data_IF_232852780821
#
_entry.id   IF_232852780821
#
_cell.length_a   1.000
_cell.length_b   1.000
_cell.length_c   1.000
_cell.angle_alpha   90.00
_cell.angle_beta   90.00
_cell.angle_gamma   90.00
#
_symmetry.space_group_name_H-M   'P 1'
#
loop_
_entity.id
_entity.type
_entity.pdbx_description
1 polymer ?
#
# COMPACT_ATOMS: atom_id res chain seq x y z
N UNK A 1 -3.03 24.87 37.89
CA UNK A 1 -3.79 25.20 36.65
C UNK A 1 -3.39 24.40 35.35
N UNK A 2 -4.15 23.62 35.04
CA UNK A 2 -3.52 22.77 34.06
C UNK A 2 -3.98 24.01 32.85
N UNK A 3 -3.19 24.38 31.87
CA UNK A 3 -3.68 25.03 30.36
C UNK A 3 -3.07 23.79 29.33
N UNK A 4 -4.13 23.45 28.43
CA UNK A 4 -3.90 22.56 27.68
C UNK A 4 -2.92 23.11 26.33
N UNK A 5 -2.44 21.97 26.05
CA UNK A 5 -1.56 22.39 24.27
C UNK A 5 -2.73 21.98 23.53
N UNK A 6 -3.01 22.34 22.52
CA UNK A 6 -3.72 22.19 21.55
C UNK A 6 -2.57 21.52 20.55
N UNK A 7 -2.61 19.91 20.22
CA UNK A 7 -1.69 19.01 18.93
C UNK A 7 -2.86 19.56 17.69
N UNK A 8 -2.22 19.15 16.41
CA UNK A 8 -2.73 19.41 15.46
C UNK A 8 -3.94 19.01 15.37
N UNK A 9 -5.05 19.12 14.66
CA UNK A 9 -5.84 18.61 14.17
C UNK A 9 -6.25 18.08 13.68
N UNK A 10 -6.28 16.06 14.03
CA UNK A 10 -6.52 15.48 12.21
C UNK A 10 -7.45 15.65 11.35
N UNK A 11 -7.55 15.77 10.42
CA UNK A 11 -8.42 16.57 9.08
C UNK A 11 -9.77 16.35 9.71
N UNK A 12 -10.69 16.83 10.00
CA UNK A 12 -11.94 17.15 10.45
C UNK A 12 -13.23 16.30 9.79
N UNK A 13 -13.52 14.89 9.72
CA UNK A 13 -14.55 14.28 9.08
C UNK A 13 -15.67 15.34 8.95
N UNK A 14 -16.31 15.52 7.52
CA UNK A 14 -17.29 16.59 7.79
C UNK A 14 -18.45 15.70 8.36
N UNK A 15 -18.76 16.45 9.44
CA UNK A 15 -20.38 15.93 10.44
C UNK A 15 -21.39 16.78 9.34
N UNK A 16 -22.32 16.18 8.99
CA UNK A 16 -23.03 16.33 8.27
C UNK A 16 -23.03 15.83 6.60
N UNK A 17 -23.80 14.54 6.45
CA UNK A 17 -24.31 14.78 5.60
C UNK A 17 -25.59 15.66 4.89
N UNK A 18 -25.14 16.98 4.40
CA UNK A 18 -26.22 17.60 3.40
C UNK A 18 -26.65 17.16 2.69
N UNK A 19 -28.17 16.38 2.64
CA UNK A 19 -29.12 15.74 2.03
C UNK A 19 -28.83 16.62 0.59
N UNK A 20 -28.24 16.04 -0.51
CA UNK A 20 -28.18 16.24 -2.18
C UNK A 20 -29.90 17.36 -2.30
N UNK A 21 -29.72 18.48 -2.48
CA UNK A 21 -30.70 18.96 -2.71
C UNK A 21 -31.56 18.56 -4.26
N UNK A 22 -32.75 18.42 -3.92
CA UNK A 22 -33.56 17.50 -5.23
C UNK A 22 -34.50 16.22 -4.68
N UNK A 23 -34.16 15.98 -4.15
CA UNK A 23 -34.74 14.30 -3.59
C UNK A 23 -36.00 14.54 -3.11
N UNK A 24 -36.84 16.03 -2.41
CA UNK A 24 -38.01 15.88 -1.43
C UNK A 24 -39.06 15.99 -2.30
N UNK A 25 -39.09 16.00 -4.10
CA UNK A 25 -40.37 15.99 -4.30
C UNK A 25 -40.91 14.81 -5.30
N UNK A 26 -40.32 13.79 -5.42
CA UNK A 26 -41.17 13.11 -6.41
C UNK A 26 -41.70 11.81 -5.10
N UNK A 27 -42.85 11.47 -5.55
CA UNK A 27 -43.59 10.53 -4.36
C UNK A 27 -42.45 9.46 -4.59
N UNK A 28 -42.02 9.18 -3.21
CA UNK A 28 -41.50 7.61 -2.42
C UNK A 28 -42.44 6.74 -2.26
N UNK A 29 -41.94 5.58 -2.91
CA UNK A 29 -42.29 4.07 -2.78
C UNK A 29 -41.58 3.26 -1.83
N UNK A 30 -41.70 3.48 -0.15
CA UNK A 30 -40.60 3.05 0.51
C UNK A 30 -40.00 3.92 0.96
N UNK A 31 -38.99 3.08 2.15
CA UNK A 31 -37.89 3.54 2.12
C UNK A 31 -36.32 2.72 2.00
N UNK A 32 -35.20 2.92 1.30
CA UNK A 32 -34.20 1.53 1.44
C UNK A 32 -33.25 2.36 1.95
N UNK A 33 -32.85 1.75 2.87
CA UNK A 33 -31.18 2.21 3.38
C UNK A 33 -30.07 1.03 3.11
N UNK A 34 -29.01 2.04 3.04
CA UNK A 34 -28.19 1.09 1.77
C UNK A 34 -26.85 1.08 2.98
N UNK A 35 -27.20 0.22 3.92
CA UNK A 35 -25.90 0.00 5.39
C UNK A 35 -24.35 -0.82 4.37
N UNK A 36 -23.80 0.15 4.71
CA UNK A 36 -22.29 -0.03 4.38
C UNK A 36 -21.66 -0.13 5.34
N UNK A 37 -20.82 -1.36 4.74
CA UNK A 37 -19.79 -2.57 6.39
C UNK A 37 -18.56 -2.37 5.41
N UNK A 38 -17.76 -2.20 6.27
CA UNK A 38 -16.15 -2.83 6.19
C UNK A 38 -15.70 -4.11 6.18
N UNK A 39 -15.48 -4.85 5.08
CA UNK A 39 -15.14 -6.14 5.51
C UNK A 39 -13.67 -6.28 6.31
N UNK A 40 -13.09 -5.63 6.25
CA UNK A 40 -11.82 -4.98 7.56
C UNK A 40 -12.02 -5.12 8.85
N UNK A 41 -13.09 -4.82 9.56
CA UNK A 41 -14.16 -4.71 10.98
C UNK A 41 -14.93 -6.21 10.93
N UNK A 42 -14.16 -7.03 12.12
CA UNK A 42 -14.93 -7.94 12.83
C UNK A 42 -16.41 -7.93 12.73
N UNK A 43 -17.36 -8.80 11.92
CA UNK A 43 -18.55 -9.53 12.41
C UNK A 43 -19.52 -9.12 12.71
N UNK A 44 -20.33 -7.75 13.33
CA UNK A 44 -20.63 -7.25 14.18
C UNK A 44 -20.37 -6.36 14.99
N UNK A 45 -19.30 -5.60 14.85
CA UNK A 45 -18.74 -4.24 14.93
C UNK A 45 -19.35 -3.16 14.23
N UNK A 46 -20.37 -3.13 14.43
CA UNK A 46 -21.28 -2.03 13.68
C UNK A 46 -21.82 -0.82 14.95
N UNK A 47 -21.76 0.42 14.26
CA UNK A 47 -21.73 1.50 14.95
C UNK A 47 -23.86 1.33 16.00
N UNK A 48 -23.58 2.27 16.63
CA UNK A 48 -25.10 1.87 17.48
C UNK A 48 -26.37 2.28 16.75
N UNK A 49 -26.26 3.53 15.33
CA UNK A 49 -27.09 3.91 14.81
C UNK A 49 -27.52 2.55 13.66
N UNK A 50 -26.04 1.49 13.15
CA UNK A 50 -26.71 0.66 12.09
C UNK A 50 -27.54 -0.31 12.87
N UNK A 51 -27.04 -0.83 13.86
CA UNK A 51 -27.92 -1.73 15.06
C UNK A 51 -29.42 -1.54 15.21
N UNK A 52 -29.51 -0.22 15.54
CA UNK A 52 -30.58 0.46 15.91
C UNK A 52 -31.89 0.11 14.72
N UNK A 53 -31.42 0.48 12.98
CA UNK A 53 -31.69 0.77 11.85
C UNK A 53 -32.35 -1.28 11.84
N UNK A 54 -31.14 -1.48 11.95
CA UNK A 54 -31.13 -2.94 11.53
C UNK A 54 -31.86 -3.59 11.99
N UNK A 55 -32.41 -3.38 13.66
CA UNK A 55 -33.65 -3.84 14.36
C UNK A 55 -34.71 -3.60 13.98
N UNK A 56 -35.13 -2.61 13.59
CA UNK A 56 -36.25 -1.44 13.17
C UNK A 56 -36.71 -1.35 11.86
N UNK A 57 -35.74 -2.43 10.97
CA UNK A 57 -36.08 -2.58 9.43
C UNK A 57 -36.96 -4.22 9.55
N UNK A 58 -37.63 -3.17 8.44
CA UNK A 58 -39.16 -4.13 8.16
C UNK A 58 -38.33 -5.48 7.17
N UNK A 59 -37.61 -5.44 6.90
CA UNK A 59 -36.44 -6.17 6.12
C UNK A 59 -35.11 -6.03 5.63
N UNK A 60 -34.46 -7.00 6.07
CA UNK A 60 -32.83 -6.97 5.44
C UNK A 60 -32.59 -7.81 4.85
N UNK A 61 -31.82 -7.17 3.51
CA UNK A 61 -32.07 -8.00 2.29
C UNK A 61 -30.06 -8.21 1.83
N UNK A 62 -29.70 -9.61 1.56
CA UNK A 62 -27.84 -9.07 1.67
C UNK A 62 -28.27 -9.89 -0.17
N UNK A 63 -27.09 -9.66 -0.66
CA UNK A 63 -26.79 -10.60 -2.62
C UNK A 63 -26.05 -11.41 -2.49
N UNK A 64 -25.59 -11.93 -0.91
CA UNK A 64 -24.61 -13.35 -0.66
C UNK A 64 -24.98 -13.88 0.21
N UNK A 65 -25.28 -15.37 0.42
CA UNK A 65 -25.12 -15.82 1.81
C UNK A 65 -23.79 -15.88 2.33
N UNK A 66 -22.90 -15.68 1.39
CA UNK A 66 -21.49 -15.60 2.19
C UNK A 66 -21.42 -14.00 3.15
N UNK A 67 -22.19 -12.98 3.04
CA UNK A 67 -21.80 -11.87 3.73
C UNK A 67 -21.32 -12.00 4.91
N UNK A 68 -20.18 -11.18 5.29
CA UNK A 68 -19.30 -11.17 6.30
C UNK A 68 -20.52 -10.98 7.65
N UNK A 69 -21.81 -10.04 7.57
CA UNK A 69 -22.17 -9.69 8.97
C UNK A 69 -23.21 -10.87 9.13
N UNK A 70 -23.63 -11.47 8.01
CA UNK A 70 -24.70 -12.20 8.34
C UNK A 70 -24.70 -13.24 9.57
N UNK A 71 -23.62 -13.97 9.89
CA UNK A 71 -23.99 -14.65 11.43
C UNK A 71 -23.87 -13.77 12.37
N UNK A 72 -23.12 -12.89 12.62
CA UNK A 72 -24.03 -11.49 13.79
C UNK A 72 -25.15 -11.27 13.89
N UNK A 73 -25.87 -11.12 12.47
CA UNK A 73 -26.85 -10.44 11.90
C UNK A 73 -28.03 -11.48 13.01
N UNK A 74 -27.38 -13.08 12.51
CA UNK A 74 -28.64 -13.93 13.30
C UNK A 74 -28.46 -14.73 14.48
N UNK A 75 -27.28 -14.51 14.92
CA UNK A 75 -26.80 -14.23 16.62
C UNK A 75 -27.62 -12.80 17.72
N UNK A 76 -27.61 -11.96 16.67
CA UNK A 76 -28.65 -10.69 17.49
C UNK A 76 -30.20 -11.13 16.94
N UNK A 77 -30.44 -12.34 16.40
CA UNK A 77 -32.05 -12.40 16.04
C UNK A 77 -32.64 -11.90 15.08
N UNK A 78 -31.61 -11.31 13.76
CA UNK A 78 -31.77 -10.37 12.64
C UNK A 78 -31.80 -11.48 11.37
N UNK A 79 -32.97 -11.58 11.24
CA UNK A 79 -33.18 -12.57 9.89
C UNK A 79 -32.93 -11.98 8.61
N UNK A 80 -32.24 -12.32 7.83
CA UNK A 80 -31.46 -11.94 6.17
C UNK A 80 -31.87 -12.29 4.92
N UNK A 81 -32.91 -11.91 4.26
CA UNK A 81 -33.14 -12.18 2.87
C UNK A 81 -32.00 -12.33 2.20
N UNK A 82 -31.39 -13.19 1.57
CA UNK A 82 -30.68 -13.44 0.09
C UNK A 82 -31.51 -13.11 -1.18
N UNK A 83 -30.92 -11.87 -1.81
CA UNK A 83 -32.00 -11.60 -2.74
C UNK A 83 -30.81 -11.81 -3.93
N UNK A 84 -31.58 -12.73 -4.74
CA UNK A 84 -30.34 -13.26 -5.76
C UNK A 84 -29.97 -12.20 -7.07
N UNK A 85 -28.72 -11.77 -7.17
CA UNK A 85 -28.63 -11.00 -8.08
C UNK A 85 -28.28 -11.53 -9.47
N UNK A 86 -29.00 -11.53 -10.23
CA UNK A 86 -28.35 -12.05 -11.91
C UNK A 86 -26.67 -12.03 -11.87
N UNK A 87 -25.98 -13.06 -11.95
CA UNK A 87 -23.90 -12.79 -12.26
C UNK A 87 -24.67 -12.35 -13.37
N UNK A 88 -23.24 -11.15 -13.43
CA UNK A 88 -22.58 -10.71 -15.09
C UNK A 88 -21.99 -11.93 -15.64
N UNK A 89 -22.60 -12.01 -16.86
CA UNK A 89 -22.41 -12.94 -17.65
C UNK A 89 -20.74 -12.58 -18.02
N UNK A 90 -19.54 -13.20 -17.29
CA UNK A 90 -18.22 -13.21 -17.61
C UNK A 90 -18.16 -13.39 -18.78
N UNK A 91 -16.97 -12.90 -19.70
CA UNK A 91 -16.76 -13.19 -21.03
C UNK A 91 -16.37 -14.45 -21.37
N UNK A 92 -17.44 -15.22 -22.46
CA UNK A 92 -16.86 -16.35 -22.09
C UNK A 92 -15.95 -17.31 -22.45
N UNK A 93 -15.31 -17.81 -21.53
CA UNK A 93 -14.47 -18.65 -21.59
C UNK A 93 -13.76 -19.39 -22.78
N UNK A 94 -12.62 -18.68 -23.28
CA UNK A 94 -12.58 -19.12 -24.85
C UNK A 94 -12.34 -20.83 -24.75
N UNK A 95 -12.23 -21.35 -25.70
CA UNK A 95 -12.53 -22.82 -25.43
C UNK A 95 -10.97 -23.47 -25.21
N UNK A 96 -10.91 -24.43 -24.44
CA UNK A 96 -9.82 -25.30 -24.54
C UNK A 96 -8.72 -25.37 -25.19
N UNK A 97 -7.53 -25.00 -25.13
CA UNK A 97 -6.70 -24.78 -27.01
C UNK A 97 -5.61 -25.93 -26.17
N UNK A 98 -5.76 -27.31 -27.20
CA UNK A 98 -4.86 -28.01 -27.24
C UNK A 98 -3.34 -28.26 -26.62
N UNK A 99 -2.81 -28.85 -25.99
CA UNK A 99 -1.39 -29.13 -25.71
C UNK A 99 -0.62 -29.44 -26.63
N UNK A 100 0.32 -28.00 -27.09
CA UNK A 100 1.15 -28.06 -28.07
C UNK A 100 2.15 -27.53 -27.23
N UNK A 101 3.37 -28.27 -27.30
CA UNK A 101 4.61 -27.87 -27.03
C UNK A 101 5.39 -26.56 -27.27
N UNK A 102 5.78 -26.22 -26.43
CA UNK A 102 6.57 -24.65 -25.43
C UNK A 102 7.78 -24.50 -26.42
N UNK A 103 8.06 -23.52 -27.15
CA UNK A 103 9.44 -22.96 -27.44
C UNK A 103 10.20 -21.72 -26.43
N UNK A 104 11.02 -21.95 -26.42
CA UNK A 104 11.90 -21.07 -25.08
C UNK A 104 11.66 -19.62 -25.37
N UNK A 105 11.47 -18.95 -24.75
CA UNK A 105 11.07 -17.62 -23.77
C UNK A 105 12.49 -16.98 -24.32
N UNK A 106 12.35 -16.29 -25.08
CA UNK A 106 13.08 -14.89 -25.67
C UNK A 106 12.51 -13.79 -24.76
N UNK A 107 12.97 -12.67 -24.37
CA UNK A 107 12.63 -11.25 -23.74
C UNK A 107 11.61 -10.57 -24.53
N UNK A 108 10.60 -10.01 -24.05
CA UNK A 108 9.63 -9.58 -24.50
C UNK A 108 10.32 -8.09 -24.06
N UNK A 109 10.97 -7.17 -25.07
CA UNK A 109 10.74 -5.67 -25.23
C UNK A 109 9.21 -4.98 -24.44
N UNK A 110 9.37 -4.46 -23.51
CA UNK A 110 8.41 -3.45 -23.32
C UNK A 110 8.24 -2.43 -24.19
N UNK A 111 7.26 -2.78 -24.79
CA UNK A 111 6.13 -1.46 -25.66
C UNK A 111 5.63 -0.97 -24.87
N UNK A 112 5.42 1.65 -24.95
CA UNK A 112 4.89 1.78 -23.95
C UNK A 112 3.74 1.81 -24.55
N UNK A 113 3.18 1.58 -23.29
CA UNK A 113 1.63 1.98 -22.81
C UNK A 113 1.23 2.95 -23.57
N UNK A 114 0.04 3.11 -24.48
CA UNK A 114 -0.55 3.91 -25.24
C UNK A 114 -1.16 4.56 -23.87
N UNK A 115 -1.35 5.65 -23.71
CA UNK A 115 -1.89 6.57 -22.46
C UNK A 115 -3.86 6.13 -23.10
N UNK A 116 -4.86 5.40 -22.42
CA UNK A 116 -6.13 5.37 -22.33
C UNK A 116 -6.94 6.78 -21.29
N UNK A 117 -7.59 7.71 -22.07
CA UNK A 117 -8.12 8.77 -20.98
C UNK A 117 -9.14 8.09 -20.74
N UNK A 118 -9.21 9.00 -19.01
CA UNK A 118 -10.56 7.92 -18.34
C UNK A 118 -11.68 8.59 -18.76
N UNK A 119 -12.51 7.41 -19.36
CA UNK A 119 -14.08 7.48 -20.10
C UNK A 119 -14.60 7.95 -18.73
N UNK A 120 -15.07 9.22 -18.97
CA UNK A 120 -15.93 9.59 -17.59
C UNK A 120 -17.24 8.38 -17.81
N UNK A 121 -18.00 9.17 -16.61
CA UNK A 121 -19.05 7.92 -15.92
C UNK A 121 -20.17 8.41 -18.01
N UNK A 122 -20.16 7.42 -18.55
CA UNK A 122 -21.45 7.07 -19.31
C UNK A 122 -22.70 6.68 -18.60
N UNK A 123 -23.73 6.83 -19.22
CA UNK A 123 -24.87 6.46 -18.56
C UNK A 123 -24.72 5.09 -17.84
N UNK A 124 -25.65 4.72 -16.95
CA UNK A 124 -25.75 3.69 -16.44
C UNK A 124 -26.90 2.99 -17.36
N UNK A 125 -26.61 2.02 -18.21
CA UNK A 125 -27.93 1.31 -18.42
C UNK A 125 -28.27 0.33 -18.13
N UNK A 126 -29.84 0.25 -17.68
CA UNK A 126 -30.67 -0.27 -16.77
C UNK A 126 -30.48 -2.01 -17.43
N UNK A 127 -29.63 -2.17 -18.26
CA UNK A 127 -29.31 -3.62 -18.48
C UNK A 127 -27.90 -4.37 -17.55
N UNK A 128 -27.75 -3.47 -16.89
CA UNK A 128 -26.19 -3.47 -15.89
C UNK A 128 -26.87 -4.42 -14.91
N UNK A 129 -25.96 -5.01 -14.24
CA UNK A 129 -26.21 -5.88 -12.67
C UNK A 129 -26.70 -4.96 -12.12
N UNK A 130 -26.37 -3.69 -11.76
CA UNK A 130 -26.83 -2.84 -10.87
C UNK A 130 -27.97 -1.94 -10.81
N UNK A 131 -28.04 -1.90 -12.61
CA UNK A 131 -29.49 -1.55 -12.65
C UNK A 131 -30.71 -2.36 -12.65
N UNK A 132 -30.36 -3.70 -12.80
CA UNK A 132 -31.20 -4.66 -12.25
C UNK A 132 -31.43 -5.05 -10.47
N UNK A 133 -30.27 -4.94 -10.26
CA UNK A 133 -30.09 -4.58 -8.20
C UNK A 133 -31.22 -3.74 -7.57
N UNK A 134 -30.85 -2.46 -8.47
CA UNK A 134 -31.86 -1.22 -8.03
C UNK A 134 -33.19 -1.29 -8.55
N UNK A 135 -33.43 -1.95 -9.14
CA UNK A 135 -35.24 -2.25 -9.51
C UNK A 135 -35.21 -3.33 -8.22
N UNK A 136 -35.10 -4.55 -8.32
CA UNK A 136 -35.30 -5.46 -7.22
C UNK A 136 -35.24 -4.79 -5.96
N UNK A 137 -34.56 -3.94 -5.78
CA UNK A 137 -34.70 -3.16 -3.99
C UNK A 137 -35.60 -2.38 -4.15
N UNK A 138 -35.95 -1.27 -5.11
CA UNK A 138 -36.77 -0.28 -5.38
C UNK A 138 -38.51 -1.59 -4.81
N UNK A 139 -38.65 -2.31 -6.18
CA UNK A 139 -39.74 -3.61 -5.48
C UNK A 139 -39.65 -3.69 -4.26
N UNK A 140 -38.87 -4.53 -3.57
CA UNK A 140 -38.70 -4.62 -2.28
C UNK A 140 -38.95 -3.22 -1.39
N UNK A 141 -38.27 -2.58 -1.11
CA UNK A 141 -39.07 -1.38 -0.76
C UNK A 141 -40.46 -0.51 -0.33
N UNK A 142 -40.99 -0.67 -1.75
CA UNK A 142 -42.41 -0.57 -2.67
C UNK A 142 -43.37 -1.90 -1.58
N UNK A 143 -42.82 -2.60 -1.53
CA UNK A 143 -43.95 -3.79 -0.99
C UNK A 143 -43.61 -3.79 0.51
N UNK A 144 -42.66 -3.63 1.19
CA UNK A 144 -42.81 -3.47 2.85
C UNK A 144 -43.56 -2.30 3.53
N UNK A 145 -43.80 -2.82 4.77
CA UNK A 145 -44.79 -1.98 5.50
C UNK A 145 -43.96 -1.34 6.63
N UNK A 146 -42.32 -0.87 5.99
CA UNK A 146 -41.25 -0.03 6.65
C UNK A 146 -39.76 -0.01 6.12
N UNK A 147 -38.46 0.56 6.77
CA UNK A 147 -37.32 0.82 5.82
C UNK A 147 -37.06 -0.71 5.45
N UNK A 148 -36.27 -0.86 4.37
CA UNK A 148 -35.51 -2.03 3.93
C UNK A 148 -34.01 -1.45 4.09
N UNK A 149 -33.54 -2.25 4.54
CA UNK A 149 -31.94 -2.41 5.06
C UNK A 149 -31.02 -3.27 3.97
N UNK A 150 -30.18 -2.52 2.66
CA UNK A 150 -29.53 -3.33 2.15
C UNK A 150 -28.01 -3.51 3.10
N UNK A 151 -27.93 -5.05 2.61
CA UNK A 151 -26.17 -4.65 3.44
C UNK A 151 -25.54 -5.03 2.37
N UNK A 152 -24.60 -3.56 1.98
CA UNK A 152 -24.06 -2.95 1.02
C UNK A 152 -21.99 -3.75 1.45
N UNK A 153 -21.74 -4.29 0.49
CA UNK A 153 -20.49 -5.19 0.89
C UNK A 153 -21.14 -6.46 0.76
N UNK A 154 -19.34 -7.46 0.05
CA UNK A 154 -19.85 -8.40 -0.36
C UNK A 154 -18.68 -9.41 0.49
N UNK A 155 -18.46 -10.67 -0.04
CA UNK A 155 -17.73 -11.23 0.74
C UNK A 155 -16.04 -10.73 0.16
N UNK A 156 -15.41 -10.96 1.21
CA UNK A 156 -13.81 -10.15 1.30
C UNK A 156 -12.85 -10.78 0.22
N UNK A 157 -13.18 -10.89 -1.07
CA UNK A 157 -12.49 -10.79 -2.39
C UNK A 157 -12.12 -9.69 -2.34
N UNK A 158 -10.82 -9.11 -2.77
CA UNK A 158 -10.53 -7.98 -2.98
C UNK A 158 -10.67 -7.89 -4.67
N UNK A 159 -11.31 -6.75 -4.72
CA UNK A 159 -12.50 -6.12 -5.51
C UNK A 159 -11.67 -5.51 -6.55
N UNK A 160 -11.08 -6.47 -7.28
CA UNK A 160 -10.10 -5.82 -8.54
C UNK A 160 -10.96 -4.33 -9.29
N UNK A 161 -10.98 -3.27 -9.12
CA UNK A 161 -11.59 -2.45 -9.59
C UNK A 161 -10.65 -1.17 -8.78
N UNK A 162 -10.66 0.14 -9.29
CA UNK A 162 -10.58 1.65 -9.06
C UNK A 162 -11.93 2.43 -9.23
N UNK A 163 -12.51 2.07 -7.54
CA UNK A 163 -13.73 2.19 -7.53
C UNK A 163 -14.34 2.24 -5.55
N UNK A 164 -15.20 2.73 -5.25
CA UNK A 164 -15.46 2.47 -4.00
C UNK A 164 -16.02 0.94 -3.79
N UNK A 165 -14.84 0.59 -3.17
CA UNK A 165 -14.67 -1.10 -3.34
C UNK A 165 -16.15 -1.99 -2.89
N UNK A 166 -17.11 -0.99 -2.53
CA UNK A 166 -18.20 -1.81 -2.25
C UNK A 166 -19.19 -1.78 -3.25
N UNK A 167 -19.23 -1.43 -4.46
CA UNK A 167 -20.30 -1.44 -5.51
C UNK A 167 -21.59 -0.05 -5.07
N UNK A 168 -21.30 0.26 -3.91
CA UNK A 168 -22.31 0.98 -3.39
C UNK A 168 -22.49 2.59 -4.36
N UNK A 169 -21.25 3.30 -4.93
CA UNK A 169 -21.91 4.43 -6.11
C UNK A 169 -22.34 4.08 -7.48
N UNK A 170 -22.04 3.22 -7.80
CA UNK A 170 -22.76 2.55 -9.00
C UNK A 170 -24.20 2.06 -8.83
N UNK A 171 -24.49 1.52 -7.49
CA UNK A 171 -26.04 1.18 -7.32
C UNK A 171 -26.74 2.25 -7.01
N UNK A 172 -26.07 2.82 -6.35
CA UNK A 172 -26.77 4.84 -5.75
C UNK A 172 -26.94 5.23 -6.81
N UNK A 173 -26.17 5.25 -7.94
CA UNK A 173 -26.41 6.18 -9.98
C UNK A 173 -27.49 5.18 -10.37
N UNK A 174 -27.28 3.92 -10.43
CA UNK A 174 -28.70 3.73 -10.70
C UNK A 174 -30.28 3.28 -10.44
N UNK A 175 -29.75 4.14 -8.45
CA UNK A 175 -31.12 4.16 -7.83
C UNK A 175 -31.64 5.14 -8.39
N UNK A 176 -30.79 6.59 -8.91
CA UNK A 176 -31.20 7.83 -8.43
C UNK A 176 -31.80 7.86 -10.28
N UNK A 177 -31.20 6.93 -10.71
CA UNK A 177 -31.69 7.01 -12.56
C UNK A 177 -33.47 5.89 -12.69
N UNK A 178 -33.68 5.87 -11.74
CA UNK A 178 -35.11 4.90 -11.23
C UNK A 178 -36.25 6.23 -11.78
N UNK A 179 -36.99 5.86 -12.47
CA UNK A 179 -38.31 6.24 -12.90
C UNK A 179 -39.19 6.81 -11.62
N UNK A 180 -40.08 8.09 -11.44
CA UNK A 180 -40.98 7.65 -10.39
C UNK A 180 -41.88 6.71 -10.54
N UNK A 181 -42.88 5.66 -9.20
CA UNK A 181 -42.51 6.27 -7.72
C UNK A 181 -41.10 5.35 -7.49
N UNK A 182 -40.03 5.93 -7.10
CA UNK A 182 -38.61 5.80 -6.53
C UNK A 182 -38.54 5.96 -4.98
N UNK A 183 -37.81 4.51 -4.48
CA UNK A 183 -37.44 5.15 -3.10
C UNK A 183 -36.97 5.95 -2.63
N UNK A 184 -37.16 6.57 -1.07
CA UNK A 184 -36.32 7.13 -0.97
C UNK A 184 -34.84 6.38 0.06
N UNK A 185 -34.17 6.94 -0.60
CA UNK A 185 -32.62 5.97 -0.50
C UNK A 185 -32.23 7.00 0.81
N UNK A 186 -31.58 6.12 1.57
CA UNK A 186 -30.41 6.56 2.58
C UNK A 186 -29.39 5.75 2.48
N UNK A 187 -27.71 6.41 2.54
CA UNK A 187 -26.75 5.90 2.67
C UNK A 187 -25.97 5.94 4.46
N UNK A 188 -26.35 4.56 5.19
CA UNK A 188 -25.56 4.40 6.69
C UNK A 188 -24.63 3.72 6.57
N UNK A 189 -23.55 4.43 7.18
CA UNK A 189 -22.43 3.67 7.46
C UNK A 189 -22.46 3.31 8.75
N UNK A 190 -22.24 2.09 8.48
CA UNK A 190 -22.29 0.75 9.80
C UNK A 190 -21.11 0.84 10.39
N UNK A 191 -19.47 0.64 9.73
CA UNK A 191 -18.72 0.48 9.97
C UNK A 191 -17.66 0.90 8.48
N UNK A 192 -17.21 1.83 9.36
CA UNK A 192 -15.66 2.53 8.37
C UNK A 192 -14.64 1.99 8.87
N UNK A 193 -13.59 2.22 7.18
CA UNK A 193 -12.25 1.56 7.65
C UNK A 193 -11.13 2.60 8.41
N UNK A 194 -10.55 2.26 9.04
CA UNK A 194 -9.10 3.38 9.21
C UNK A 194 -7.97 3.84 8.20
N UNK A 195 -7.49 5.04 8.53
CA UNK A 195 -6.56 5.01 7.54
C UNK A 195 -5.44 4.12 7.47
N UNK A 196 -5.10 3.63 6.54
CA UNK A 196 -4.06 2.30 6.21
C UNK A 196 -4.66 0.99 6.00
N UNK A 197 -5.98 1.08 6.11
CA UNK A 197 -6.94 -0.26 6.28
C UNK A 197 -6.79 -1.33 4.92
N UNK A 198 -6.42 -0.85 3.86
CA UNK A 198 -5.98 -1.38 2.70
C UNK A 198 -4.83 -2.44 2.87
N UNK A 199 -3.69 -1.90 3.60
CA UNK A 199 -2.77 -2.48 3.84
C UNK A 199 -3.39 -4.40 3.89
N UNK A 200 -4.46 -4.52 4.67
CA UNK A 200 -4.98 -5.82 5.21
C UNK A 200 -5.41 -6.17 3.93
N UNK A 201 -6.11 -5.33 2.85
CA UNK A 201 -6.33 -5.94 1.42
C UNK A 201 -5.19 -6.40 1.09
N UNK A 202 -3.65 -5.93 0.88
CA UNK A 202 -2.41 -6.85 0.07
C UNK A 202 -2.36 -7.87 1.08
N UNK A 203 -2.34 -8.03 2.31
CA UNK A 203 -2.32 -8.84 2.78
C UNK A 203 -2.83 -9.93 2.41
N UNK A 204 -4.27 -10.04 2.95
CA UNK A 204 -4.88 -11.39 2.14
C UNK A 204 -5.29 -11.38 1.18
N UNK A 205 -4.49 -10.48 0.05
CA UNK A 205 -4.48 -10.21 -1.59
C UNK A 205 -3.45 -11.85 -1.40
N UNK A 206 -2.17 -11.46 -0.97
CA UNK A 206 -1.02 -11.96 -1.32
C UNK A 206 -1.41 -13.84 -0.36
N UNK A 207 -1.97 -14.31 0.47
CA UNK A 207 -2.67 -14.99 1.20
C UNK A 207 -3.13 -16.36 0.51
N UNK A 208 -3.89 -15.21 -0.51
CA UNK A 208 -4.86 -16.07 -1.80
C UNK A 208 -3.46 -16.55 -2.65
N UNK A 209 -2.76 -15.47 -3.45
CA UNK A 209 -1.90 -15.52 -4.57
C UNK A 209 -0.92 -16.89 -3.98
N UNK A 210 -0.48 -16.85 -2.98
CA UNK A 210 0.12 -18.12 -2.09
C UNK A 210 -0.54 -19.52 -2.49
N UNK A 211 -1.45 -19.34 -2.38
CA UNK A 211 -2.29 -21.17 -2.44
C UNK A 211 -2.98 -21.57 -3.96
N UNK A 212 -3.46 -20.08 -4.67
CA UNK A 212 -4.19 -20.12 -5.85
C UNK A 212 -3.23 -19.95 -6.99
N UNK A 213 -2.06 -19.07 -6.39
CA UNK A 213 -1.64 -18.61 -8.51
C UNK A 213 0.03 -19.94 -8.22
N UNK A 214 0.06 -20.53 -9.44
CA UNK A 214 1.14 -20.96 -9.15
C UNK A 214 2.51 -20.93 -8.81
N UNK A 215 2.79 -19.74 -9.74
CA UNK A 215 3.85 -18.82 -9.93
C UNK A 215 4.11 -18.38 -8.48
N UNK A 216 3.35 -17.74 -7.67
CA UNK A 216 3.54 -16.99 -6.20
C UNK A 216 3.75 -18.23 -5.62
N UNK A 217 3.07 -19.22 -5.56
CA UNK A 217 2.92 -20.52 -4.51
C UNK A 217 4.57 -20.79 -4.52
N UNK A 218 5.49 -20.85 -5.42
CA UNK A 218 6.83 -21.59 -5.57
C UNK A 218 7.87 -20.38 -5.01
N UNK A 219 7.57 -19.27 -5.07
CA UNK A 219 8.23 -18.35 -4.41
C UNK A 219 9.19 -18.58 -3.08
N UNK A 220 10.53 -18.34 -2.64
CA UNK A 220 11.25 -18.47 -1.53
C UNK A 220 11.68 -16.76 -1.36
N UNK A 221 12.66 -16.96 -0.28
CA UNK A 221 13.05 -15.49 0.06
C UNK A 221 14.26 -15.39 -1.12
N UNK A 222 14.94 -16.51 -1.56
CA UNK A 222 15.96 -16.10 -2.28
C UNK A 222 15.64 -15.92 -4.01
N UNK A 223 14.72 -16.84 -4.18
CA UNK A 223 14.24 -16.13 -5.55
C UNK A 223 13.20 -14.89 -5.53
N UNK A 224 12.91 -14.46 -4.58
CA UNK A 224 12.18 -13.07 -4.58
C UNK A 224 13.73 -11.93 -4.29
N UNK A 225 14.78 -12.42 -4.36
CA UNK A 225 15.83 -11.35 -3.44
C UNK A 225 16.22 -10.44 -4.63
N UNK A 226 16.21 -10.97 -6.35
CA UNK A 226 16.18 -9.36 -7.23
C UNK A 226 15.43 -8.50 -7.38
N UNK A 227 14.25 -9.14 -7.34
CA UNK A 227 12.92 -8.17 -7.32
C UNK A 227 13.21 -7.21 -5.81
N UNK A 228 13.36 -7.92 -4.72
CA UNK A 228 13.33 -6.93 -3.63
C UNK A 228 14.64 -5.80 -4.00
N UNK A 229 15.63 -5.73 -4.42
CA UNK A 229 16.36 -5.02 -5.20
C UNK A 229 15.97 -4.41 -6.15
N UNK A 230 14.90 -4.64 -7.02
CA UNK A 230 14.68 -4.01 -8.53
C UNK A 230 13.91 -2.40 -8.06
N UNK A 231 12.96 -3.05 -7.27
CA UNK A 231 11.22 -2.15 -6.98
C UNK A 231 11.99 -1.17 -6.35
N UNK A 232 13.27 -0.73 -5.06
CA UNK A 232 13.88 -0.17 -4.66
C UNK A 232 14.84 1.02 -6.13
N UNK A 233 14.85 0.46 -6.61
CA UNK A 233 16.03 1.23 -7.35
C UNK A 233 15.01 1.79 -8.46
N UNK A 234 13.49 1.25 -8.86
CA UNK A 234 12.44 2.16 -9.84
C UNK A 234 11.75 3.24 -9.12
N UNK A 235 11.56 2.59 -8.06
CA UNK A 235 11.12 3.86 -6.99
C UNK A 235 11.81 5.35 -6.95
N UNK A 236 13.25 4.82 -6.78
CA UNK A 236 14.97 5.88 -6.59
C UNK A 236 14.81 6.73 -7.92
N UNK A 237 14.07 5.79 -9.17
CA UNK A 237 14.24 6.54 -10.60
C UNK A 237 13.04 7.41 -10.60
N UNK A 238 11.90 6.83 -10.07
CA UNK A 238 10.41 7.56 -10.31
C UNK A 238 10.39 9.13 -9.76
N UNK A 239 11.73 9.32 -8.23
CA UNK A 239 11.94 10.27 -7.34
C UNK A 239 12.68 11.31 -8.16
N UNK A 240 14.12 11.08 -8.77
CA UNK A 240 14.86 11.60 -9.14
C UNK A 240 14.29 12.11 -10.28
N UNK A 241 13.26 11.58 -11.21
CA UNK A 241 12.73 12.33 -12.08
C UNK A 241 11.18 13.50 -11.65
N UNK A 242 11.11 12.77 -10.55
CA UNK A 242 9.92 14.17 -9.97
C UNK A 242 8.71 13.09 -10.40
N UNK A 243 8.17 12.43 -10.94
CA UNK A 243 7.37 11.31 -11.52
C UNK A 243 6.56 11.08 -10.29
N UNK A 244 5.61 11.72 -9.47
CA UNK A 244 4.91 11.26 -8.72
C UNK A 244 3.69 9.97 -9.01
N UNK A 245 3.31 9.86 -9.96
CA UNK A 245 2.37 9.08 -10.65
C UNK A 245 3.18 7.72 -10.15
N UNK A 246 4.48 7.31 -11.15
CA UNK A 246 5.61 6.24 -11.24
C UNK A 246 5.64 5.69 -9.56
N UNK A 247 6.45 6.86 -8.91
CA UNK A 247 6.43 7.07 -7.47
C UNK A 247 5.93 6.56 -6.47
N UNK A 248 4.55 6.13 -6.95
CA UNK A 248 3.70 5.91 -5.83
C UNK A 248 2.95 4.65 -6.62
N UNK A 249 3.55 3.88 -7.76
CA UNK A 249 3.49 2.50 -8.12
C UNK A 249 4.38 1.66 -8.18
N UNK A 250 5.53 2.45 -7.82
CA UNK A 250 7.02 1.55 -7.29
C UNK A 250 6.79 1.40 -5.76
N UNK A 251 6.09 2.13 -4.86
CA UNK A 251 5.93 2.19 -3.61
C UNK A 251 5.36 1.38 -3.24
N UNK A 252 4.16 0.88 -3.82
CA UNK A 252 3.16 -0.32 -3.83
C UNK A 252 4.11 -1.70 -4.33
N UNK A 253 5.10 -1.85 -5.19
CA UNK A 253 5.93 -3.01 -5.28
C UNK A 253 6.75 -2.84 -4.57
N UNK A 254 7.59 -2.04 -3.97
CA UNK A 254 8.12 -2.25 -2.82
C UNK A 254 7.70 -3.05 -1.62
N UNK A 255 6.37 -2.72 -1.34
CA UNK A 255 5.25 -3.10 0.09
C UNK A 255 4.93 -4.19 -0.31
N UNK A 256 4.53 -4.70 -1.77
CA UNK A 256 4.05 -6.14 -2.08
C UNK A 256 5.64 -6.77 -1.80
N UNK A 257 6.77 -6.70 -1.98
CA UNK A 257 7.92 -7.37 -1.46
C UNK A 257 7.99 -7.40 0.15
N UNK A 258 7.54 -6.15 0.64
CA UNK A 258 6.94 -6.67 2.54
C UNK A 258 6.54 -7.76 2.70
N UNK A 259 5.46 -7.54 1.96
CA UNK A 259 4.04 -8.20 2.62
C UNK A 259 4.28 -9.88 1.99
N UNK A 260 5.22 -9.73 0.61
CA UNK A 260 5.21 -11.50 0.25
C UNK A 260 5.96 -12.13 0.96
N UNK A 261 7.50 -11.65 1.39
CA UNK A 261 8.32 -11.70 2.20
C UNK A 261 8.00 -12.19 3.78
N UNK A 262 7.11 -11.46 4.46
CA UNK A 262 6.15 -12.00 5.03
C UNK A 262 5.37 -12.69 5.13
N UNK A 263 4.61 -13.06 4.14
CA UNK A 263 3.79 -14.13 4.09
C UNK A 263 4.97 -15.68 3.79
N UNK A 264 5.79 -15.61 3.01
CA UNK A 264 6.62 -17.00 2.95
C UNK A 264 7.38 -17.21 4.23
N UNK A 265 7.73 -16.18 4.89
CA UNK A 265 8.09 -16.62 6.39
C UNK A 265 7.10 -17.14 7.27
N UNK A 266 5.89 -16.37 6.98
CA UNK A 266 4.69 -17.22 8.21
C UNK A 266 4.52 -18.67 7.55
N UNK A 267 4.64 -19.15 6.56
CA UNK A 267 4.46 -20.66 6.34
C UNK A 267 5.66 -21.29 7.21
N UNK A 268 6.70 -21.12 8.18
CA UNK A 268 7.93 -21.69 8.55
C UNK A 268 6.84 -22.31 10.01
N UNK A 269 7.17 -23.74 10.05
CA UNK A 269 6.93 -24.09 10.96
C UNK A 269 8.16 -24.68 12.35
N UNK A 270 8.80 -24.02 11.49
CA UNK A 270 10.53 -24.66 12.50
C UNK A 270 10.64 -23.24 13.62
N UNK A 271 9.86 -22.55 14.03
CA UNK A 271 9.21 -21.76 15.52
C UNK A 271 10.65 -20.43 14.77
N UNK A 272 10.87 -20.35 13.34
CA UNK A 272 11.54 -18.76 13.21
C UNK A 272 10.39 -17.85 12.03
N UNK A 273 9.39 -18.70 12.15
CA UNK A 273 8.60 -17.76 11.28
C UNK A 273 7.65 -16.54 11.80
N UNK A 274 7.52 -15.78 11.04
CA UNK A 274 6.95 -14.08 11.18
C UNK A 274 5.82 -13.81 10.58
N UNK A 275 5.38 -12.61 11.07
CA UNK A 275 4.40 -12.26 10.07
C UNK A 275 4.37 -11.13 9.72
N UNK A 276 3.47 -10.39 8.87
CA UNK A 276 4.00 -8.78 8.25
C UNK A 276 3.46 -7.78 9.95
N UNK A 277 2.64 -8.24 10.71
CA UNK A 277 2.51 -7.53 11.96
C UNK A 277 3.58 -7.68 13.08
N UNK A 278 4.46 -8.72 12.75
CA UNK A 278 5.78 -8.75 13.34
C UNK A 278 6.82 -7.98 12.83
N UNK A 279 6.63 -7.59 11.82
CA UNK A 279 7.86 -7.14 10.69
C UNK A 279 7.49 -5.37 11.23
N UNK A 280 5.81 -5.26 11.59
CA UNK A 280 5.40 -3.53 11.45
C UNK A 280 5.67 -3.52 13.32
N UNK A 281 5.60 -4.34 14.23
CA UNK A 281 5.90 -4.08 15.47
C UNK A 281 7.03 -3.68 15.63
N UNK A 282 7.90 -4.70 15.50
CA UNK A 282 9.41 -4.63 15.26
C UNK A 282 9.74 -3.20 14.59
N UNK A 283 9.21 -2.73 13.53
CA UNK A 283 9.41 -1.38 13.56
C UNK A 283 9.15 -0.11 14.56
N UNK A 284 7.66 -0.14 14.80
CA UNK A 284 6.91 0.99 15.77
C UNK A 284 8.09 0.50 16.71
N UNK A 285 8.36 -0.41 17.23
CA UNK A 285 8.72 -0.05 19.19
C UNK A 285 10.38 0.38 18.52
N UNK A 286 11.09 0.43 16.94
CA UNK A 286 12.09 1.09 17.14
C UNK A 286 11.93 2.14 17.32
N UNK A 287 11.14 2.69 16.18
CA UNK A 287 10.57 4.31 16.03
C UNK A 287 10.26 5.15 17.22
N UNK A 288 9.75 4.67 18.27
CA UNK A 288 9.31 4.78 19.27
C UNK A 288 10.36 5.24 20.26
N UNK A 289 11.12 4.02 20.84
CA UNK A 289 12.11 3.99 21.17
C UNK A 289 13.52 5.01 20.84
N UNK A 290 13.53 5.48 19.41
CA UNK A 290 14.58 5.88 18.53
C UNK A 290 14.30 8.01 18.86
N UNK A 291 12.90 7.70 18.96
CA UNK A 291 12.18 9.74 19.03
C UNK A 291 11.61 9.73 20.83
N UNK A 292 12.32 9.55 21.59
CA UNK A 292 12.01 9.99 23.24
C UNK A 292 11.71 11.40 22.94
N UNK A 293 12.11 12.98 22.22
CA UNK A 293 11.41 13.52 22.06
C UNK A 293 10.11 13.77 21.36
N UNK A 294 9.49 12.51 21.20
CA UNK A 294 8.15 12.81 20.57
C UNK A 294 7.08 12.21 21.42
N UNK A 295 8.25 11.07 22.04
CA UNK A 295 6.75 9.64 22.62
C UNK A 295 7.33 9.64 24.39
N UNK A 296 8.15 10.72 24.70
CA UNK A 296 8.39 10.55 25.95
C UNK A 296 8.92 11.94 26.37
N UNK A 297 9.21 12.55 27.55
CA UNK A 297 9.58 13.62 28.13
C UNK A 297 11.02 13.96 27.78
N UNK A 298 11.45 13.92 27.01
CA UNK A 298 12.53 14.02 25.96
C UNK A 298 12.61 15.75 25.70
N UNK A 299 13.35 16.83 26.14
CA UNK A 299 13.32 17.86 25.12
C UNK A 299 14.47 18.52 24.83
N UNK A 300 14.31 18.83 23.14
CA UNK A 300 15.06 18.57 22.21
C UNK A 300 15.39 20.09 21.61
N UNK A 301 16.40 20.91 21.91
CA UNK A 301 16.48 22.37 21.18
C UNK A 301 16.30 22.46 19.57
N UNK A 302 16.66 21.15 18.52
CA UNK A 302 16.45 21.27 17.36
C UNK A 302 17.22 19.91 16.88
N UNK A 303 17.33 19.83 15.35
CA UNK A 303 17.11 18.64 15.03
C UNK A 303 18.83 18.39 15.00
N UNK A 304 19.75 18.84 15.44
CA UNK A 304 21.55 18.40 15.24
C UNK A 304 21.29 17.83 16.75
N UNK A 305 20.62 17.83 17.62
CA UNK A 305 21.06 17.35 19.16
C UNK A 305 19.34 16.25 18.66
N UNK A 306 18.29 15.82 17.91
CA UNK A 306 17.70 14.64 17.69
C UNK A 306 18.56 14.03 16.64
N UNK A 307 19.47 14.26 15.91
CA UNK A 307 20.64 13.31 15.36
C UNK A 307 21.52 13.00 16.68
N UNK A 308 22.00 13.30 17.63
CA UNK A 308 23.00 13.20 18.22
C UNK A 308 22.15 12.02 19.02
N UNK A 309 21.24 12.31 20.09
CA UNK A 309 20.57 11.26 20.57
C UNK A 309 20.31 10.36 20.49
N UNK A 310 19.51 9.98 18.78
CA UNK A 310 19.48 8.91 17.71
C UNK A 310 20.74 7.81 17.48
N UNK A 311 21.94 8.38 17.15
CA UNK A 311 23.16 7.97 17.40
C UNK A 311 23.34 7.48 18.60
N UNK A 312 23.44 8.40 19.90
CA UNK A 312 23.37 7.53 21.28
C UNK A 312 22.89 5.94 21.55
N UNK A 313 21.66 6.29 20.85
CA UNK A 313 20.91 5.50 21.33
C UNK A 313 21.13 4.01 20.14
N UNK A 314 21.29 4.21 19.00
CA UNK A 314 21.92 3.24 18.27
C UNK A 314 23.16 2.70 18.70
N UNK A 315 23.70 3.41 19.49
CA UNK A 315 24.89 2.96 20.22
C UNK A 315 25.04 2.02 21.44
N UNK A 316 23.79 2.40 22.05
CA UNK A 316 23.38 1.67 23.10
C UNK A 316 22.97 0.43 22.50
N UNK A 317 21.56 0.45 21.29
CA UNK A 317 21.47 -1.05 20.87
C UNK A 317 22.17 -1.53 20.65
N UNK A 318 23.66 -1.51 19.96
CA UNK A 318 24.39 -2.51 19.48
C UNK A 318 25.73 -2.96 20.46
N UNK A 319 25.55 -2.44 21.58
CA UNK A 319 25.96 -2.60 23.35
C UNK A 319 25.50 -3.51 23.38
N UNK A 320 23.81 -3.57 24.02
CA UNK A 320 23.07 -4.66 24.53
C UNK A 320 22.98 -6.13 23.56
N UNK A 321 23.24 -5.76 22.12
CA UNK A 321 23.35 -6.93 20.74
C UNK A 321 24.54 -7.92 20.87
N UNK A 322 25.46 -7.19 21.31
CA UNK A 322 26.96 -7.51 21.80
C UNK A 322 26.74 -9.04 22.70
N UNK A 323 27.27 -10.05 22.73
CA UNK A 323 27.33 -10.98 23.29
C UNK A 323 28.68 -10.87 24.45
N UNK A 324 28.63 -11.16 25.84
CA UNK A 324 29.79 -10.98 26.55
C UNK A 324 30.90 -11.78 25.80
N UNK A 325 31.74 -11.01 25.73
CA UNK A 325 33.16 -12.03 25.23
C UNK A 325 33.10 -11.64 23.58
N UNK A 326 32.15 -10.56 23.53
CA UNK A 326 32.97 -10.24 21.92
C UNK A 326 34.42 -9.42 21.85
N UNK A 327 34.48 -9.30 21.13
CA UNK A 327 35.75 -7.96 20.91
C UNK A 327 34.78 -6.79 20.82
N UNK A 328 35.13 -5.76 21.37
CA UNK A 328 34.72 -4.31 21.44
C UNK A 328 33.50 -3.80 19.53
N UNK A 329 32.98 -3.70 19.85
CA UNK A 329 31.98 -3.79 18.40
C UNK A 329 32.56 -2.67 17.45
N UNK A 330 33.14 -2.95 16.47
CA UNK A 330 33.68 -1.40 16.02
C UNK A 330 32.52 -0.56 15.21
N UNK A 331 33.15 0.35 14.64
CA UNK A 331 32.26 1.84 14.54
C UNK A 331 31.83 1.34 13.19
N UNK A 332 31.92 0.53 12.66
CA UNK A 332 31.95 0.03 11.14
C UNK A 332 30.65 -1.14 10.80
N UNK A 333 30.67 -2.35 12.30
CA UNK A 333 29.71 -3.21 12.31
C UNK A 333 28.46 -2.94 11.79
N UNK A 334 27.64 -4.02 11.21
CA UNK A 334 26.38 -3.92 10.84
C UNK A 334 26.06 -2.76 9.44
N UNK A 335 27.20 -2.58 8.71
CA UNK A 335 27.05 -1.71 7.38
C UNK A 335 26.72 -3.08 6.55
N UNK A 336 26.01 -3.01 5.28
CA UNK A 336 25.60 -4.53 4.60
C UNK A 336 26.90 -3.90 3.34
N UNK A 337 27.49 -4.57 2.76
CA UNK A 337 28.45 -4.60 2.22
C UNK A 337 27.60 -4.63 0.88
N UNK A 338 26.23 -5.08 0.29
CA UNK A 338 25.90 -5.33 -1.21
C UNK A 338 25.31 -4.14 -1.53
N UNK A 339 25.23 -2.68 -0.86
CA UNK A 339 25.36 -1.57 -1.28
C UNK A 339 25.98 -1.09 -2.25
N UNK A 340 25.33 -0.13 -3.40
CA UNK A 340 26.39 0.44 -4.15
C UNK A 340 27.75 1.31 -3.81
N UNK A 341 28.39 0.95 -4.43
CA UNK A 341 30.08 1.22 -3.58
C UNK A 341 30.58 2.61 -3.34
N UNK A 342 29.64 3.76 -4.02
CA UNK A 342 29.60 5.10 -3.98
C UNK A 342 29.38 5.28 -2.34
N UNK A 343 27.23 4.44 -2.36
CA UNK A 343 26.65 4.67 -1.37
C UNK A 343 27.65 3.82 -0.05
N UNK A 344 28.05 2.88 -0.34
CA UNK A 344 28.88 2.36 1.09
C UNK A 344 30.21 3.04 1.53
N UNK A 345 30.91 3.67 0.61
CA UNK A 345 31.98 4.21 0.62
C UNK A 345 31.74 5.77 1.51
N UNK A 346 30.06 6.37 1.24
CA UNK A 346 29.83 7.03 1.71
C UNK A 346 29.00 7.02 3.63
N UNK A 347 28.67 5.85 3.43
CA UNK A 347 27.85 5.62 4.61
C UNK A 347 29.64 5.03 5.56
N UNK A 348 30.32 4.22 4.80
CA UNK A 348 31.60 4.34 5.88
C UNK A 348 32.50 5.33 6.46
N UNK A 349 32.24 5.74 5.65
CA UNK A 349 33.47 7.62 6.26
C UNK A 349 32.31 8.31 6.88
N UNK A 350 31.17 8.54 6.91
CA UNK A 350 30.20 8.79 7.24
C UNK A 350 30.53 8.34 9.39
N UNK A 351 30.48 7.14 9.32
CA UNK A 351 30.24 6.53 10.77
C UNK A 351 32.25 6.80 11.41
N UNK A 352 32.91 6.32 10.16
CA UNK A 352 34.26 6.65 10.78
C UNK A 352 34.14 8.08 11.60
N UNK A 353 34.20 9.37 10.73
CA UNK A 353 33.90 10.86 11.26
C UNK A 353 32.96 10.74 12.66
N UNK A 354 32.20 10.12 12.64
CA UNK A 354 30.76 9.81 13.68
C UNK A 354 31.96 9.54 15.03
N UNK A 355 32.80 8.56 14.51
CA UNK A 355 33.58 7.94 16.00
C UNK A 355 34.92 8.47 16.27
N UNK A 356 35.18 9.82 15.62
CA UNK A 356 36.69 10.02 15.29
C UNK A 356 37.57 9.18 15.48
N UNK A 357 37.21 8.20 14.22
CA UNK A 357 38.47 7.41 13.75
C UNK A 357 38.97 8.42 12.45
N UNK A 358 40.49 8.66 12.92
CA UNK A 358 41.31 9.21 11.92
C UNK A 358 41.64 9.02 10.54
N UNK A 359 41.37 10.28 10.11
CA UNK A 359 41.14 10.72 8.52
C UNK A 359 42.08 9.85 7.94
N UNK A 360 43.10 9.96 8.09
CA UNK A 360 44.29 9.34 7.17
C UNK A 360 44.07 7.78 7.26
N UNK A 361 43.26 7.17 8.06
CA UNK A 361 43.23 5.72 7.73
C UNK A 361 42.34 5.49 6.29
N UNK A 362 41.69 6.79 5.62
CA UNK A 362 41.31 6.22 4.18
C UNK A 362 42.22 6.72 3.44
N UNK A 363 43.39 6.50 3.38
CA UNK A 363 44.31 6.24 2.39
C UNK A 363 45.04 5.28 2.77
N UNK A 364 45.49 4.56 1.88
CA UNK A 364 46.05 3.57 1.20
C UNK A 364 47.57 3.99 1.97
N UNK A 365 48.38 3.24 2.58
CA UNK A 365 49.23 3.64 3.42
C UNK A 365 50.55 3.98 1.57
N UNK A 366 52.11 4.42 2.13
CA UNK A 366 52.81 4.53 0.49
C UNK A 366 53.29 3.73 -0.12
N UNK A 367 52.67 2.23 0.45
CA UNK A 367 52.99 1.38 -0.57
C UNK A 367 52.36 0.98 -2.13
N UNK A 368 53.39 1.62 -3.03
CA UNK A 368 52.81 1.23 -4.44
C UNK A 368 51.92 0.21 -4.77
N UNK A 369 50.61 0.72 -4.97
CA UNK A 369 49.25 -0.34 -5.06
C UNK A 369 49.56 -0.90 -6.78
N UNK A 370 48.81 -1.82 -7.11
CA UNK A 370 48.74 -1.64 -8.31
C UNK A 370 47.64 -0.42 -9.06
N UNK A 371 47.50 -0.38 -10.52
CA UNK A 371 46.60 0.59 -10.62
C UNK A 371 45.31 0.58 -10.33
N UNK A 372 44.70 -0.77 -9.61
CA UNK A 372 43.28 -0.78 -9.84
C UNK A 372 43.45 -0.31 -8.70
N UNK A 373 44.01 -0.69 -7.38
CA UNK A 373 44.35 -0.36 -5.90
C UNK A 373 44.33 1.42 -5.76
N UNK A 374 44.79 2.18 -6.30
CA UNK A 374 45.24 3.15 -7.00
C UNK A 374 44.21 4.17 -7.45
N UNK A 375 43.18 3.40 -8.31
CA UNK A 375 41.70 4.22 -8.58
C UNK A 375 40.91 3.98 -7.61
N UNK A 376 40.82 3.33 -6.70
CA UNK A 376 39.93 2.89 -5.87
C UNK A 376 40.10 3.64 -4.36
N UNK A 377 41.27 4.02 -4.60
CA UNK A 377 41.89 5.37 -3.27
C UNK A 377 41.30 6.20 -3.89
N UNK A 378 41.80 7.09 -5.22
CA UNK A 378 41.15 8.00 -5.67
C UNK A 378 39.17 8.50 -5.54
N UNK A 379 38.74 7.06 -6.07
CA UNK A 379 37.50 7.20 -5.99
C UNK A 379 37.09 7.25 -4.43
N UNK A 380 36.93 6.81 -3.55
CA UNK A 380 37.40 6.44 -2.26
C UNK A 380 37.39 8.66 -1.64
N UNK A 381 38.43 8.70 -1.96
CA UNK A 381 38.77 10.60 -1.85
C UNK A 381 37.66 11.34 -2.41
N UNK A 382 37.26 11.24 -3.59
CA UNK A 382 36.02 11.37 -4.40
C UNK A 382 35.04 11.53 -3.36
N UNK A 383 34.39 10.39 -2.79
CA UNK A 383 33.33 10.16 -2.13
C UNK A 383 33.27 11.32 -0.89
N UNK A 384 34.50 11.35 -0.30
CA UNK A 384 35.26 12.13 0.40
C UNK A 384 34.68 13.74 0.50
N UNK A 385 35.75 14.35 -0.81
CA UNK A 385 35.42 15.38 -1.25
C UNK A 385 33.84 15.94 -1.35
N UNK A 386 33.27 14.92 -2.42
CA UNK A 386 31.63 15.25 -2.62
C UNK A 386 30.92 15.36 -0.91
N UNK A 387 30.85 14.55 -0.06
CA UNK A 387 30.27 14.48 1.01
C UNK A 387 30.65 16.19 2.52
N UNK A 388 32.03 16.67 1.72
CA UNK A 388 32.21 17.51 2.60
C UNK A 388 31.49 19.03 2.11
N UNK A 389 31.40 18.62 0.86
CA UNK A 389 30.54 19.69 0.01
C UNK A 389 29.06 19.56 0.21
N UNK A 390 28.36 18.67 1.01
CA UNK A 390 27.21 18.17 1.41
C UNK A 390 26.47 17.51 0.15
N UNK A 391 27.26 17.14 -0.70
CA UNK A 391 26.54 16.39 -2.06
C UNK A 391 26.75 14.45 -1.65
N UNK A 392 25.57 13.91 -2.15
CA UNK A 392 25.95 12.55 -2.17
C UNK A 392 26.14 12.22 -3.36
N UNK A 393 27.67 11.29 -3.16
CA UNK A 393 28.34 10.78 -4.42
C UNK A 393 27.50 9.46 -5.47
N UNK A 394 26.52 9.30 -4.48
CA UNK A 394 25.34 7.66 -5.66
C UNK A 394 24.84 8.41 -6.35
N UNK A 395 24.17 9.67 -5.77
CA UNK A 395 23.10 10.48 -6.48
C UNK A 395 23.36 11.40 -8.05
N UNK A 396 24.83 11.99 -7.80
CA UNK A 396 25.10 12.64 -8.72
C UNK A 396 26.11 11.59 -9.53
N UNK A 397 26.61 11.41 -9.22
CA UNK A 397 27.23 9.89 -10.62
C UNK A 397 25.77 9.53 -11.27
N UNK A 398 24.75 9.31 -10.84
CA UNK A 398 23.31 8.56 -11.35
C UNK A 398 22.97 10.12 -11.93
N UNK A 399 22.64 11.32 -11.30
CA UNK A 399 22.53 12.32 -12.25
C UNK A 399 23.30 12.53 -13.85
N UNK A 400 24.38 12.18 -13.41
CA UNK A 400 25.82 12.41 -14.79
C UNK A 400 25.51 11.18 -15.73
N UNK A 401 24.96 10.24 -15.03
CA UNK A 401 25.05 9.17 -16.06
C UNK A 401 23.50 9.43 -16.76
N UNK A 402 22.31 9.67 -16.30
CA UNK A 402 21.17 10.59 -16.79
C UNK A 402 21.17 11.45 -18.14
N UNK A 403 22.37 12.41 -17.64
CA UNK A 403 22.63 13.65 -18.65
C UNK A 403 23.53 12.65 -19.27
N UNK A 404 24.26 12.01 -19.64
CA UNK A 404 24.92 11.02 -20.64
C UNK A 404 24.36 10.38 -21.42
N UNK A 405 23.50 10.08 -20.73
CA UNK A 405 22.08 8.79 -21.85
C UNK A 405 21.47 9.94 -22.70
N UNK A 406 20.93 10.86 -22.56
CA UNK A 406 20.27 11.72 -22.82
C UNK A 406 21.22 12.35 -23.94
N UNK A 407 22.42 12.39 -24.03
CA UNK A 407 23.16 13.15 -24.97
C UNK A 407 23.15 12.40 -26.20
N UNK A 408 23.38 10.56 -25.59
CA UNK A 408 23.98 9.86 -27.12
C UNK A 408 22.11 9.77 -27.26
N UNK A 409 21.34 9.56 -26.94
CA UNK A 409 20.13 9.93 -27.27
C UNK A 409 19.66 10.60 -28.42
N UNK A 410 20.26 11.99 -28.06
CA UNK A 410 19.95 13.30 -28.89
C UNK A 410 20.60 13.19 -30.13
N UNK A 411 21.96 12.49 -29.97
CA UNK A 411 23.13 12.23 -30.74
C UNK A 411 22.26 11.25 -31.49
N UNK A 412 22.13 10.01 -31.62
CA UNK A 412 21.75 8.91 -32.50
C UNK A 412 20.27 9.70 -32.97
N UNK A 413 19.72 10.20 -32.18
CA UNK A 413 18.31 10.98 -33.31
C UNK A 413 18.80 12.11 -34.37
N UNK A 414 19.22 12.78 -34.19
CA UNK A 414 20.20 14.10 -35.18
C UNK A 414 20.72 12.98 -36.33
N UNK A 415 21.28 11.77 -35.82
CA UNK A 415 21.83 11.23 -37.05
C UNK A 415 20.78 9.84 -38.05
N UNK A 416 19.55 9.99 -37.79
CA UNK A 416 18.23 9.22 -37.94
C UNK A 416 17.54 10.32 -38.68
N UNK A 417 17.37 11.61 -38.35
CA UNK A 417 16.64 12.45 -38.67
C UNK A 417 16.87 13.25 -40.18
N UNK A 418 18.44 12.88 -40.74
CA UNK A 418 19.36 13.19 -41.64
C UNK A 418 19.82 12.57 -42.91
N UNK A 419 19.07 11.64 -43.01
CA UNK A 419 18.36 10.32 -44.25
C UNK A 419 16.45 10.62 -44.96
#
# INVERSE_FOLDING_TARGET
MLTGANGPAGPAIPAGSAEPAGWRERGTAGQLILLVTSPRVAPGLLTLSAWDTLRGAARVLSGSADHPQLAALADAGITTDILAVPASAGPASAGSVPSGSVPAVSDPAVSPSAGLAPAGPGPVSAARPEGQLARLLAAAAAQANGPVVWLAGGPARPALGTGTADGTGALLSALGELEPPAPAVTVLVGAADLPGARLLDLVATMAILRTECPWDAKQTHESLAPHLLEEPYEALEALERGDQRALREELGDVLLQVVFHAQVASERDDGTGYTVDDIADGIVAKLVRRHPHVFADVAVSGADEVTQNWDAIKKAERAEKAAPGDAAASALDGVPFGQPALALAAQLQRRAARAAIPPELAHAGPDGGDPGTELGDRLFGLVAAARAEGLDPEAELRAATRRYTERVRAWEQAQTGGR
#
